data_IF_923044695274
#
_entry.id   IF_923044695274
#
_cell.length_a   1.000
_cell.length_b   1.000
_cell.length_c   1.000
_cell.angle_alpha   90.00
_cell.angle_beta   90.00
_cell.angle_gamma   90.00
#
_symmetry.space_group_name_H-M   'P 1'
#
loop_
_entity.id
_entity.type
_entity.pdbx_description
1 polymer ?
#
# COMPACT_ATOMS: atom_id res chain seq x y z
N UNK A 1 12.92 -14.90 -4.47
CA UNK A 1 11.25 -14.30 -4.13
C UNK A 1 10.57 -14.42 -4.92
N UNK A 2 9.63 -15.22 -5.05
CA UNK A 2 8.33 -14.96 -6.02
C UNK A 2 7.99 -13.61 -6.09
N UNK A 3 7.58 -13.21 -7.24
CA UNK A 3 7.03 -11.81 -7.62
C UNK A 3 5.74 -12.02 -8.05
N UNK A 4 4.73 -11.46 -7.97
CA UNK A 4 3.08 -11.46 -8.11
C UNK A 4 2.86 -10.35 -8.81
N UNK A 5 1.96 -10.49 -9.85
CA UNK A 5 1.65 -8.95 -9.86
C UNK A 5 0.18 -8.81 -9.17
N UNK A 6 -0.48 -8.10 -8.34
CA UNK A 6 -0.99 -7.57 -7.64
C UNK A 6 -2.69 -6.48 -8.16
N UNK A 7 -3.69 -7.06 -8.43
CA UNK A 7 -4.53 -6.01 -8.71
C UNK A 7 -5.05 -5.49 -8.02
N UNK A 8 -6.01 -4.55 -8.05
CA UNK A 8 -6.82 -3.82 -6.93
C UNK A 8 -7.41 -3.88 -6.29
N UNK A 9 -8.28 -5.47 -6.86
CA UNK A 9 -9.30 -6.14 -6.60
C UNK A 9 -8.56 -7.44 -5.03
N UNK A 10 -7.76 -7.48 -6.10
CA UNK A 10 -6.96 -8.84 -4.68
C UNK A 10 -6.15 -7.67 -3.41
N UNK A 11 -5.71 -6.33 -3.55
CA UNK A 11 -5.81 -5.75 -2.48
C UNK A 11 -7.20 -5.87 -1.78
N UNK A 12 -7.85 -5.53 -1.95
CA UNK A 12 -9.05 -5.20 -1.56
C UNK A 12 -9.49 -6.76 -0.31
N UNK A 13 -9.27 -8.14 -1.27
CA UNK A 13 -9.73 -9.17 -0.69
C UNK A 13 -8.42 -9.67 0.29
N UNK A 14 -7.01 -9.46 -0.27
CA UNK A 14 -6.15 -9.42 0.62
C UNK A 14 -6.14 -9.52 2.04
N UNK A 15 -6.48 -8.05 1.70
CA UNK A 15 -6.44 -7.25 3.62
C UNK A 15 -7.92 -7.86 4.08
N UNK A 16 -8.86 -7.81 3.35
CA UNK A 16 -10.51 -8.12 4.03
C UNK A 16 -10.75 -7.15 5.17
N UNK A 17 -10.13 -6.29 4.78
CA UNK A 17 -10.52 -4.67 6.04
C UNK A 17 -11.91 -3.86 5.86
N UNK A 18 -12.31 -4.56 5.39
CA UNK A 18 -13.90 -3.67 4.34
C UNK A 18 -14.42 -2.93 5.68
N UNK A 19 -14.38 -2.89 6.64
CA UNK A 19 -15.14 -1.91 7.84
C UNK A 19 -14.42 -0.97 7.92
N UNK A 20 -12.78 -1.03 7.51
CA UNK A 20 -12.04 -0.40 7.89
C UNK A 20 -11.30 0.48 7.09
N UNK A 21 -11.79 0.21 5.40
CA UNK A 21 -11.85 0.88 4.35
C UNK A 21 -12.60 2.09 4.53
N UNK A 22 -12.29 3.38 4.03
CA UNK A 22 -13.29 4.68 3.80
C UNK A 22 -12.79 5.09 2.44
N UNK A 23 -13.56 3.92 1.61
CA UNK A 23 -13.45 4.28 0.04
C UNK A 23 -14.56 3.33 -1.08
N UNK A 24 -14.43 3.24 -1.80
CA UNK A 24 -14.85 2.52 -2.79
C UNK A 24 -14.37 1.67 -3.73
N UNK A 25 -13.75 0.72 -3.50
CA UNK A 25 -13.28 -0.08 -4.45
C UNK A 25 -13.54 -0.45 -6.01
N UNK A 26 -14.73 -0.53 -5.90
CA UNK A 26 -15.43 -0.47 -7.32
C UNK A 26 -15.22 0.95 -8.07
N UNK A 27 -15.05 2.03 -7.52
CA UNK A 27 -14.61 2.80 -8.36
C UNK A 27 -12.78 3.31 -8.69
N UNK A 28 -12.05 2.23 -8.39
CA UNK A 28 -10.85 2.51 -8.74
C UNK A 28 -10.44 2.91 -7.18
N UNK A 29 -10.42 3.58 -6.12
CA UNK A 29 -10.35 3.86 -4.81
C UNK A 29 -10.09 3.48 -3.63
N UNK A 30 -9.10 3.42 -2.66
CA UNK A 30 -9.15 2.70 -1.54
C UNK A 30 -8.56 3.54 -0.53
N UNK A 31 -8.67 3.93 0.41
CA UNK A 31 -7.77 3.85 1.54
C UNK A 31 -7.78 3.30 2.92
N UNK A 32 -6.59 2.82 3.26
CA UNK A 32 -6.74 1.91 4.20
C UNK A 32 -5.88 2.30 5.28
N UNK A 33 -6.10 2.37 6.43
CA UNK A 33 -5.97 2.63 7.94
C UNK A 33 -4.82 1.41 8.20
N UNK A 34 -3.56 1.38 8.34
CA UNK A 34 -3.14 0.13 8.20
C UNK A 34 -2.63 -0.19 10.06
N UNK A 35 -2.77 0.99 10.78
CA UNK A 35 -2.32 0.73 11.67
C UNK A 35 -3.60 -0.22 12.57
N UNK A 36 -5.12 -0.35 11.54
CA UNK A 36 -6.42 -1.02 12.41
C UNK A 36 -6.43 -2.35 11.77
N UNK A 37 -5.73 -2.96 10.95
CA UNK A 37 -5.66 -3.94 9.92
C UNK A 37 -5.28 -4.85 10.83
N UNK A 38 -4.19 -4.39 12.20
CA UNK A 38 -3.58 -6.18 12.85
C UNK A 38 -2.81 -6.58 12.60
N UNK A 39 -1.84 -6.02 11.90
CA UNK A 39 -0.37 -6.84 11.00
C UNK A 39 0.19 -7.01 12.47
N UNK A 40 0.54 -8.65 12.20
CA UNK A 40 0.98 -9.61 13.18
C UNK A 40 3.14 -8.94 12.62
N UNK A 41 3.47 -8.09 14.09
CA UNK A 41 4.41 -7.26 14.09
C UNK A 41 5.85 -8.20 14.12
N UNK A 42 6.97 -8.47 13.51
CA UNK A 42 7.31 -7.80 12.28
C UNK A 42 6.42 -8.32 11.22
N UNK A 43 6.34 -7.66 10.44
CA UNK A 43 5.63 -8.20 9.07
C UNK A 43 6.65 -7.88 7.88
N UNK A 44 6.55 -9.02 7.20
CA UNK A 44 7.06 -8.70 5.39
C UNK A 44 6.16 -9.64 4.53
N UNK A 45 5.45 -8.44 3.61
CA UNK A 45 4.94 -8.65 2.85
C UNK A 45 5.92 -9.54 1.67
N UNK A 46 5.32 -10.09 0.59
CA UNK A 46 5.67 -10.64 -0.59
C UNK A 46 5.80 -9.70 -1.64
N UNK A 47 6.59 -10.10 -2.36
CA UNK A 47 6.89 -8.90 -3.24
C UNK A 47 5.68 -8.95 -4.78
N UNK A 48 5.32 -7.91 -4.52
CA UNK A 48 4.34 -7.74 -5.59
C UNK A 48 4.30 -6.49 -6.37
N UNK A 49 3.61 -6.93 -7.79
CA UNK A 49 3.72 -5.95 -8.78
C UNK A 49 2.29 -5.12 -9.02
N UNK A 50 1.81 -4.36 -8.49
CA UNK A 50 0.60 -3.71 -8.19
C UNK A 50 0.21 -2.90 -9.64
N UNK A 51 -1.01 -3.00 -10.00
CA UNK A 51 -1.42 -2.44 -11.61
C UNK A 51 -2.23 -1.03 -10.78
N UNK A 52 -2.06 -0.33 -9.64
CA UNK A 52 -2.43 1.12 -9.16
C UNK A 52 -1.39 1.62 -8.18
N UNK A 53 -1.38 3.35 -8.40
CA UNK A 53 -0.56 3.92 -7.89
C UNK A 53 -1.24 3.68 -6.43
N UNK A 54 0.03 4.37 -5.53
CA UNK A 54 -0.20 4.24 -4.15
C UNK A 54 0.31 5.42 -3.18
N UNK A 55 -0.30 6.25 -2.17
CA UNK A 55 0.59 6.85 -1.74
C UNK A 55 0.89 5.88 -0.35
N UNK A 56 1.88 5.83 0.48
CA UNK A 56 1.83 5.39 1.97
C UNK A 56 2.43 6.90 2.69
N UNK A 57 1.52 6.96 3.58
CA UNK A 57 1.65 8.02 4.33
C UNK A 57 2.39 7.72 5.91
N UNK A 58 3.22 8.24 6.27
CA UNK A 58 3.64 7.32 7.94
C UNK A 58 3.64 8.65 8.38
N UNK A 59 2.89 8.52 9.55
CA UNK A 59 3.34 9.88 10.60
C UNK A 59 3.92 8.72 11.79
N UNK A 60 3.63 8.04 12.08
CA UNK A 60 4.80 7.27 12.78
C UNK A 60 5.12 5.59 13.04
N UNK A 61 5.73 4.98 12.38
CA UNK A 61 6.32 3.85 12.24
C UNK A 61 7.73 3.73 11.45
N UNK A 62 8.33 2.57 11.48
CA UNK A 62 9.25 1.93 11.43
C UNK A 62 9.55 0.56 10.46
N UNK A 63 9.95 0.86 9.45
CA UNK A 63 10.50 -0.30 8.54
C UNK A 63 10.97 -0.15 6.88
N UNK A 64 10.90 -1.20 6.21
CA UNK A 64 11.69 -1.04 4.90
C UNK A 64 10.84 -1.28 3.79
N UNK A 65 10.88 -0.40 2.70
CA UNK A 65 10.06 -0.32 1.57
C UNK A 65 11.04 -1.01 0.34
N UNK A 66 11.02 -1.69 -0.76
CA UNK A 66 11.90 -2.28 -1.63
C UNK A 66 11.23 -1.91 -2.93
N UNK A 67 11.84 -0.88 -3.48
CA UNK A 67 10.35 -0.80 -5.08
C UNK A 67 12.30 -0.98 -6.43
N UNK A 68 11.49 -1.47 -6.96
CA UNK A 68 12.40 -2.28 -7.97
C UNK A 68 13.80 -2.58 -7.65
N UNK A 69 13.84 -2.95 -6.34
CA UNK A 69 15.49 -3.69 -5.27
C UNK A 69 16.13 -2.59 -5.23
N UNK A 70 15.56 -1.12 -4.65
CA UNK A 70 16.23 0.32 -4.16
C UNK A 70 15.31 -0.17 -2.71
N UNK A 71 16.35 -0.22 -1.60
CA UNK A 71 15.91 -0.24 -0.10
C UNK A 71 15.77 1.56 -0.11
N UNK A 72 14.64 1.70 1.07
CA UNK A 72 14.16 3.17 1.28
C UNK A 72 13.52 2.44 2.69
N UNK A 73 14.15 3.61 3.47
CA UNK A 73 13.88 3.74 5.05
C UNK A 73 12.01 4.44 4.78
N UNK A 74 11.41 3.48 5.83
CA UNK A 74 10.09 3.74 6.22
C UNK A 74 10.45 4.48 7.47
N UNK A 75 9.77 5.56 8.11
CA UNK A 75 10.23 6.14 9.22
C UNK A 75 8.99 7.55 9.18
N UNK A 76 9.08 7.83 10.84
CA UNK A 76 8.44 9.04 10.91
C UNK A 76 7.90 9.54 10.28
N UNK A 77 6.50 11.15 9.47
CA UNK A 77 7.12 11.83 8.90
C UNK A 77 7.40 11.76 7.56
N UNK A 78 7.12 10.44 7.16
CA UNK A 78 7.78 10.14 5.62
C UNK A 78 5.57 10.19 5.07
N UNK A 79 6.50 10.36 3.17
CA UNK A 79 5.20 9.78 2.36
C UNK A 79 6.44 9.36 1.37
N UNK A 80 5.71 7.89 1.31
CA UNK A 80 6.42 7.38 -0.11
C UNK A 80 5.56 6.90 -1.49
N UNK A 81 5.59 7.49 -2.78
CA UNK A 81 4.88 7.17 -3.81
C UNK A 81 5.23 5.86 -4.50
N UNK A 82 4.47 5.38 -5.18
CA UNK A 82 4.88 4.31 -5.90
C UNK A 82 3.97 4.33 -7.19
N UNK A 83 4.57 4.22 -7.87
CA UNK A 83 4.26 4.03 -9.69
C UNK A 83 3.46 2.71 -9.72
N UNK A 84 2.25 2.89 -10.68
CA UNK A 84 1.84 1.41 -10.81
C UNK A 84 2.84 0.55 -11.53
N UNK A 85 2.61 -0.93 -11.81
CA UNK A 85 3.59 -1.79 -12.26
C UNK A 85 4.76 -1.65 -12.27
N UNK A 86 4.94 -1.54 -10.79
CA UNK A 86 6.53 -1.69 -10.16
C UNK A 86 6.47 -2.42 -9.19
N UNK A 87 7.56 -3.45 -8.69
CA UNK A 87 7.59 -4.37 -7.79
C UNK A 87 8.38 -3.77 -6.91
N UNK A 88 7.45 -3.72 -5.66
CA UNK A 88 7.63 -3.58 -4.05
C UNK A 88 7.44 -4.78 -3.21
N UNK A 89 7.73 -4.35 -1.99
CA UNK A 89 7.28 -5.23 -0.76
C UNK A 89 7.75 -4.43 -0.16
N UNK A 90 7.40 -4.68 1.25
CA UNK A 90 7.50 -3.68 2.77
C UNK A 90 7.93 -5.07 3.72
N UNK A 91 8.74 -4.43 4.35
CA UNK A 91 9.22 -5.13 5.86
C UNK A 91 8.24 -3.99 6.86
N UNK A 92 7.96 -3.96 7.64
CA UNK A 92 7.02 -3.51 8.85
C UNK A 92 7.64 -3.52 10.32
N UNK A 93 8.67 -2.99 11.15
CA UNK A 93 8.71 -3.19 12.43
C UNK A 93 7.93 -2.46 13.31
N UNK A 94 7.43 -1.65 12.89
CA UNK A 94 5.86 -0.83 13.99
C UNK A 94 5.22 -0.22 13.07
N UNK A 95 4.03 -0.13 13.23
CA UNK A 95 2.91 0.77 12.58
C UNK A 95 2.37 1.30 13.22
N UNK A 96 2.16 2.41 13.96
CA UNK A 96 1.29 2.84 14.85
C UNK A 96 0.15 4.31 14.21
N UNK A 97 0.83 4.66 13.35
CA UNK A 97 -0.01 5.80 12.54
C UNK A 97 0.46 5.80 10.98
N UNK A 98 -0.38 4.54 9.86
CA UNK A 98 -0.05 4.73 8.95
C UNK A 98 -1.49 4.37 7.67
N UNK A 99 -1.07 4.81 6.30
CA UNK A 99 -2.50 5.52 5.35
C UNK A 99 -2.16 4.50 4.70
N UNK A 100 -2.62 4.12 3.63
CA UNK A 100 -1.87 3.68 2.06
C UNK A 100 -3.21 4.30 1.44
N UNK A 101 -3.12 4.90 0.64
CA UNK A 101 -4.16 5.71 -0.65
C UNK A 101 -3.83 4.92 -1.75
N UNK A 102 -4.63 3.81 -2.91
CA UNK A 102 -4.23 3.45 -3.73
C UNK A 102 -5.39 4.08 -4.65
N UNK A 103 -4.76 4.63 -5.96
CA UNK A 103 -5.95 4.27 -6.90
C UNK A 103 -5.52 3.46 -8.51
N UNK A 104 -6.68 3.31 -9.03
CA UNK A 104 -5.73 3.23 -10.32
C UNK A 104 -6.34 4.14 -11.61
N UNK A 105 -6.29 3.63 -13.06
CA UNK A 105 -5.92 4.34 -13.97
C UNK A 105 -7.24 4.94 -14.25
N UNK A 106 -8.04 4.36 -13.94
CA UNK A 106 -9.84 4.57 -14.72
C UNK A 106 -10.02 5.95 -13.51
N UNK A 107 -9.88 6.14 -11.90
CA UNK A 107 -9.65 6.70 -11.17
C UNK A 107 -9.31 7.96 -11.68
N UNK A 108 -7.96 7.87 -11.84
CA UNK A 108 -6.46 9.24 -11.95
C UNK A 108 -7.73 10.24 -13.30
N UNK A 109 -8.08 9.76 -14.44
CA UNK A 109 -8.44 9.98 -15.21
C UNK A 109 -9.68 10.80 -14.83
N UNK A 110 -10.96 9.77 -14.28
CA UNK A 110 -11.93 10.16 -14.25
C UNK A 110 -11.68 11.89 -13.08
N UNK A 111 -11.09 11.71 -12.11
CA UNK A 111 -11.07 12.86 -10.81
C UNK A 111 -10.13 13.61 -10.82
N UNK A 112 -8.68 13.01 -11.52
CA UNK A 112 -7.57 13.92 -11.01
C UNK A 112 -6.93 14.57 -12.44
N UNK A 113 -7.60 14.15 -13.41
CA UNK A 113 -6.98 14.97 -14.84
C UNK A 113 -7.97 16.27 -15.45
#
# INVERSE_FOLDING_TARGET
>A
MKKTVQSFWEVHQQFNVLDTVEKDFTKGFAFLNLAKIGFQLPFQSSTIRPDYFSFLIVKKGNGICVIDENSHSVEDNTIHFTNMNVYRSFSWSEINQAYLIAFDEYFLKKYLS
#
